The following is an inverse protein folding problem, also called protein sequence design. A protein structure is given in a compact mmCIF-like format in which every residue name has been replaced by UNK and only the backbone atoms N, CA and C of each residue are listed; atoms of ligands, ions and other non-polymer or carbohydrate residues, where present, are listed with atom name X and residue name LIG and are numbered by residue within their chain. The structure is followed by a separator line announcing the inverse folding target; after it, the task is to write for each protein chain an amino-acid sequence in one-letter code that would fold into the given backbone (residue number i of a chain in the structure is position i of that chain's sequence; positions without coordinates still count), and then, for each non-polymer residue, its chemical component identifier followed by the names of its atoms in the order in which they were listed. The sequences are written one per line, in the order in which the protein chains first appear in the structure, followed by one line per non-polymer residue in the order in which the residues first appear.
data_IF_301953679445
#
_entry.id   IF_301953679445
#
_cell.length_a   1.000
_cell.length_b   1.000
_cell.length_c   1.000
_cell.angle_alpha   90.00
_cell.angle_beta   90.00
_cell.angle_gamma   90.00
#
_symmetry.space_group_name_H-M   'P 1'
#
loop_
_entity.id
_entity.type
_entity.pdbx_description
1 polymer ?
#
# COMPACT_ATOMS: atom_id res chain seq x y z
N UNK A 1 15.47 -10.02 -24.21
CA UNK A 1 16.32 -10.74 -23.52
C UNK A 1 17.76 -9.91 -24.13
N UNK A 2 18.61 -9.45 -24.85
CA UNK A 2 19.17 -8.39 -25.90
C UNK A 2 19.03 -7.25 -24.97
N UNK A 3 17.88 -6.45 -25.32
CA UNK A 3 17.81 -5.57 -24.82
C UNK A 3 17.78 -5.25 -22.96
N UNK A 4 17.41 -6.20 -22.37
CA UNK A 4 17.64 -6.44 -20.49
C UNK A 4 19.44 -6.33 -20.55
N UNK A 5 20.03 -7.47 -21.23
CA UNK A 5 21.60 -7.62 -21.45
C UNK A 5 22.39 -6.44 -21.77
N UNK A 6 21.72 -5.50 -22.69
CA UNK A 6 22.69 -4.23 -22.91
C UNK A 6 21.59 -2.86 -22.01
N UNK A 7 20.78 -2.43 -21.22
CA UNK A 7 20.69 -2.61 -20.23
C UNK A 7 21.47 -2.62 -18.95
N UNK A 8 21.55 -3.79 -18.58
CA UNK A 8 22.25 -4.01 -17.67
C UNK A 8 23.69 -4.11 -17.38
N UNK A 9 24.32 -3.82 -18.76
CA UNK A 9 25.99 -3.75 -19.16
C UNK A 9 25.91 -2.43 -19.10
N UNK A 10 25.42 -1.34 -19.80
CA UNK A 10 25.38 0.25 -19.36
C UNK A 10 24.99 0.74 -18.08
N UNK A 11 24.38 -0.05 -17.18
CA UNK A 11 24.06 0.60 -15.84
C UNK A 11 25.12 0.32 -14.59
N UNK A 12 26.01 -0.77 -15.54
CA UNK A 12 27.31 -1.43 -14.81
C UNK A 12 28.13 -0.52 -14.99
N UNK A 13 28.53 -0.11 -16.20
CA UNK A 13 29.09 1.12 -16.63
C UNK A 13 28.69 2.35 -16.07
N UNK A 14 27.76 3.05 -15.65
CA UNK A 14 27.60 4.13 -15.32
C UNK A 14 27.66 4.15 -13.57
N UNK A 15 26.94 3.41 -13.34
CA UNK A 15 27.03 3.02 -11.57
C UNK A 15 27.47 2.52 -10.97
N UNK A 16 28.47 1.37 -11.52
CA UNK A 16 29.33 0.49 -11.26
C UNK A 16 28.45 -0.70 -10.88
N UNK A 17 27.47 -1.37 -10.89
CA UNK A 17 26.82 -2.37 -10.79
C UNK A 17 25.34 -2.26 -11.98
N UNK A 18 25.04 -3.41 -12.25
CA UNK A 18 23.95 -3.25 -13.23
C UNK A 18 22.66 -3.40 -12.14
N UNK A 19 21.86 -2.61 -12.91
CA UNK A 19 20.64 -2.06 -11.87
C UNK A 19 19.68 -3.03 -11.80
N UNK A 20 19.47 -4.14 -12.86
CA UNK A 20 18.01 -5.10 -12.84
C UNK A 20 18.55 -6.01 -12.44
N UNK A 21 20.10 -6.54 -12.20
CA UNK A 21 20.34 -7.68 -11.04
C UNK A 21 20.47 -7.08 -9.76
N UNK A 22 20.94 -6.64 -9.19
CA UNK A 22 21.19 -5.67 -8.48
C UNK A 22 19.64 -5.59 -7.50
N UNK A 23 18.55 -4.73 -8.40
CA UNK A 23 16.97 -5.04 -7.95
C UNK A 23 16.54 -6.61 -7.25
N UNK A 24 17.25 -7.94 -8.16
CA UNK A 24 16.60 -8.76 -7.98
C UNK A 24 17.26 -9.60 -6.92
N UNK A 25 18.28 -9.02 -6.72
CA UNK A 25 19.07 -9.91 -5.18
C UNK A 25 18.37 -9.41 -4.25
N UNK A 26 18.73 -7.17 -4.09
CA UNK A 26 17.69 -6.58 -3.24
C UNK A 26 16.44 -7.87 -2.71
N UNK A 27 15.42 -7.42 -4.23
CA UNK A 27 14.01 -7.54 -4.02
C UNK A 27 13.96 -9.11 -2.92
N UNK A 28 14.72 -10.43 -3.86
CA UNK A 28 14.93 -11.51 -2.85
C UNK A 28 15.42 -11.81 -1.91
N UNK A 29 16.18 -10.92 -1.01
CA UNK A 29 16.71 -10.81 0.21
C UNK A 29 16.14 -9.78 1.17
N UNK A 30 15.37 -9.01 0.87
CA UNK A 30 14.47 -8.62 1.54
C UNK A 30 13.04 -9.26 1.56
N UNK A 31 12.60 -9.81 0.00
CA UNK A 31 11.54 -11.07 0.19
C UNK A 31 11.60 -11.76 0.96
N UNK A 32 13.07 -12.70 1.34
CA UNK A 32 13.37 -13.43 2.19
C UNK A 32 12.91 -13.74 3.63
N UNK A 33 13.38 -11.97 3.85
CA UNK A 33 13.03 -12.07 5.35
C UNK A 33 11.72 -10.97 6.00
N UNK A 34 11.36 -10.53 5.14
CA UNK A 34 10.44 -9.85 5.48
C UNK A 34 8.64 -10.58 4.52
N UNK A 35 8.91 -11.54 3.81
CA UNK A 35 7.44 -12.42 2.94
C UNK A 35 6.80 -13.01 4.15
N UNK A 36 5.29 -12.73 4.31
CA UNK A 36 4.34 -13.60 5.36
C UNK A 36 4.43 -14.83 4.78
N UNK A 37 3.70 -15.66 5.44
CA UNK A 37 3.74 -17.20 4.94
C UNK A 37 2.35 -16.72 3.76
N UNK A 38 2.46 -17.87 2.88
CA UNK A 38 1.95 -17.90 1.39
C UNK A 38 0.67 -17.42 1.52
N UNK A 39 0.02 -18.14 2.34
CA UNK A 39 -1.80 -17.96 2.74
C UNK A 39 -1.85 -16.45 3.04
N UNK A 40 -1.19 -15.91 4.40
CA UNK A 40 -1.03 -14.24 4.00
C UNK A 40 -0.94 -13.69 3.18
N UNK A 41 0.39 -13.84 1.99
CA UNK A 41 0.48 -13.14 0.65
C UNK A 41 -0.83 -13.07 0.28
N UNK A 42 -1.55 -14.05 0.06
CA UNK A 42 -2.47 -14.56 -1.18
C UNK A 42 -3.72 -13.64 -1.03
N UNK A 43 -3.69 -13.81 0.88
CA UNK A 43 -5.00 -12.74 1.24
C UNK A 43 -4.61 -11.04 1.13
N UNK A 44 -3.53 -10.85 1.53
CA UNK A 44 -3.05 -9.18 1.77
C UNK A 44 -3.00 -9.51 -0.32
N UNK A 45 -3.06 -9.71 -0.67
CA UNK A 45 -2.95 -9.47 -2.20
C UNK A 45 -3.95 -9.02 -2.63
N UNK A 46 -4.90 -10.91 -1.96
CA UNK A 46 -6.32 -10.53 -2.67
C UNK A 46 -7.35 -8.84 -2.00
N UNK A 47 -7.06 -8.50 -0.60
CA UNK A 47 -7.48 -7.33 -0.08
C UNK A 47 -6.71 -5.93 -0.80
N UNK A 48 -4.62 -6.36 -1.52
CA UNK A 48 -4.74 -4.58 -2.13
C UNK A 48 -5.61 -5.02 -3.46
N UNK A 49 -6.13 -6.38 -4.30
CA UNK A 49 -6.81 -6.21 -5.87
C UNK A 49 -7.95 -5.68 -5.47
N UNK A 50 -8.65 -6.40 -4.50
CA UNK A 50 -10.19 -5.76 -4.25
C UNK A 50 -10.15 -4.25 -3.24
N UNK A 51 -9.31 -3.74 -2.96
CA UNK A 51 -9.33 -2.25 -2.27
C UNK A 51 -8.94 -0.98 -3.65
N UNK A 52 -8.03 -1.65 -4.11
CA UNK A 52 -7.84 -0.77 -5.36
C UNK A 52 -9.13 -0.86 -6.63
N UNK A 53 -9.84 -1.98 -6.59
CA UNK A 53 -10.35 -1.93 -7.62
C UNK A 53 -12.30 -1.98 -6.29
N UNK A 54 -12.50 -1.08 -5.58
CA UNK A 54 -13.37 -1.16 -4.77
C UNK A 54 -14.86 -1.15 -5.51
N UNK A 55 -14.69 0.54 -6.47
CA UNK A 55 -15.50 0.82 -7.19
C UNK A 55 -16.03 -0.25 -8.35
N UNK A 56 -16.03 -1.43 -8.00
CA UNK A 56 -16.73 -2.49 -9.06
C UNK A 56 -17.97 -2.88 -7.90
N UNK A 57 -17.70 -2.81 -7.05
CA UNK A 57 -18.83 -2.70 -5.97
C UNK A 57 -19.60 -1.95 -6.09
N UNK A 58 -19.89 -0.97 -6.55
CA UNK A 58 -21.09 0.07 -6.83
C UNK A 58 -21.69 -0.64 -8.14
N UNK A 59 -21.09 -1.12 -8.97
CA UNK A 59 -21.88 -1.54 -10.05
C UNK A 59 -22.02 -3.41 -9.92
N UNK A 60 -21.55 -3.90 -8.82
CA UNK A 60 -22.32 -5.10 -8.45
C UNK A 60 -23.40 -5.01 -7.71
N UNK A 61 -24.05 -4.13 -7.28
CA UNK A 61 -25.33 -3.97 -6.24
C UNK A 61 -26.42 -3.82 -7.44
N UNK A 62 -26.32 -4.02 -9.07
CA UNK A 62 -27.32 -4.46 -9.50
C UNK A 62 -27.33 -5.86 -9.93
N UNK A 63 -26.46 -6.84 -9.89
CA UNK A 63 -26.67 -8.40 -10.09
C UNK A 63 -26.83 -9.50 -9.54
N UNK A 64 -27.54 -10.81 -10.04
CA UNK A 64 -28.33 -11.74 -9.65
C UNK A 64 -27.91 -11.89 -8.49
N UNK A 65 -29.20 -12.64 -8.28
CA UNK A 65 -29.01 -13.66 -6.41
C UNK A 65 -27.92 -14.91 -6.29
N UNK A 66 -27.31 -15.19 -7.37
CA UNK A 66 -25.89 -15.52 -6.96
C UNK A 66 -24.45 -15.37 -6.34
N UNK A 67 -24.63 -13.97 -7.19
CA UNK A 67 -23.74 -12.70 -6.47
C UNK A 67 -23.93 -12.48 -5.24
N UNK A 68 -25.16 -11.74 -5.13
CA UNK A 68 -25.21 -11.78 -3.26
C UNK A 68 -25.24 -13.01 -2.38
N UNK A 69 -25.29 -14.02 -2.89
CA UNK A 69 -25.05 -15.89 -2.24
C UNK A 69 -23.45 -15.79 -1.69
N UNK A 70 -22.28 -15.63 -2.89
CA UNK A 70 -21.14 -15.94 -3.03
C UNK A 70 -20.50 -14.65 -2.18
N UNK A 71 -21.16 -13.35 -2.15
CA UNK A 71 -20.81 -12.05 -1.05
C UNK A 71 -21.40 -12.42 0.39
N UNK A 72 -22.41 -13.21 0.43
CA UNK A 72 -23.24 -13.50 1.78
C UNK A 72 -22.15 -14.32 2.68
N UNK A 73 -21.37 -15.28 1.47
CA UNK A 73 -20.86 -16.41 2.10
C UNK A 73 -19.02 -15.92 1.89
N UNK A 74 -18.74 -15.56 0.90
CA UNK A 74 -17.14 -15.17 0.98
C UNK A 74 -16.50 -14.19 1.96
N UNK A 75 -17.49 -12.93 2.37
CA UNK A 75 -17.43 -11.80 3.30
C UNK A 75 -17.27 -12.69 4.34
N UNK A 76 -17.76 -13.48 5.28
CA UNK A 76 -17.03 -13.89 6.93
C UNK A 76 -15.99 -14.91 6.53
N UNK A 77 -15.92 -15.69 5.47
CA UNK A 77 -14.68 -16.03 5.53
C UNK A 77 -13.15 -15.99 5.07
N UNK A 78 -13.70 -14.92 4.43
CA UNK A 78 -12.04 -13.83 4.25
C UNK A 78 -11.93 -12.65 5.44
N UNK A 79 -13.38 -12.74 5.95
CA UNK A 79 -12.89 -11.40 7.41
C UNK A 79 -12.30 -12.65 8.39
N UNK A 80 -12.99 -14.09 8.56
CA UNK A 80 -12.48 -14.98 9.54
C UNK A 80 -11.26 -15.25 9.34
N UNK A 81 -10.35 -15.87 8.10
CA UNK A 81 -9.50 -15.36 7.14
C UNK A 81 -8.43 -14.62 7.24
N UNK A 82 -8.82 -13.25 7.50
CA UNK A 82 -8.15 -12.58 7.62
C UNK A 82 -7.69 -11.83 9.27
N UNK A 83 -8.79 -12.45 10.10
CA UNK A 83 -8.09 -12.39 11.62
C UNK A 83 -6.94 -13.31 12.09
N UNK A 84 -7.50 -14.65 11.46
CA UNK A 84 -6.72 -15.84 12.10
C UNK A 84 -5.24 -15.56 11.58
N UNK A 85 -5.29 -15.29 10.12
CA UNK A 85 -3.60 -15.41 9.17
C UNK A 85 -3.23 -14.29 9.02
N UNK A 86 -3.56 -13.08 9.14
CA UNK A 86 -3.24 -11.87 8.72
C UNK A 86 -2.71 -11.26 10.32
N UNK A 87 -3.94 -10.56 10.67
CA UNK A 87 -4.40 -9.58 11.62
C UNK A 87 -3.59 -10.04 13.11
N UNK A 88 -4.00 -11.37 13.50
CA UNK A 88 -3.68 -11.93 14.67
C UNK A 88 -1.86 -11.70 15.39
N UNK A 89 -1.10 -11.55 14.77
CA UNK A 89 0.56 -10.96 14.61
C UNK A 89 0.60 -9.68 14.54
N UNK A 90 0.00 -8.57 14.13
CA UNK A 90 0.21 -7.41 13.82
C UNK A 90 -0.20 -6.79 15.28
N UNK A 91 1.17 -5.80 15.04
CA UNK A 91 1.18 -4.60 16.45
C UNK A 91 0.63 -3.45 15.72
N UNK A 92 -1.13 -2.84 15.88
CA UNK A 92 -1.50 -1.80 15.13
C UNK A 92 -1.43 -0.68 16.57
N UNK A 93 -1.97 0.49 16.08
CA UNK A 93 -1.96 1.70 16.73
C UNK A 93 -3.76 2.11 17.04
N UNK A 94 -4.08 1.06 15.63
CA UNK A 94 -5.68 1.74 15.37
C UNK A 94 -6.32 0.34 16.02
N UNK A 95 -7.55 0.22 15.69
CA UNK A 95 -8.71 -0.88 16.03
C UNK A 95 -8.44 -1.76 14.85
N UNK A 96 -7.71 -2.83 15.95
CA UNK A 96 -7.66 -4.12 14.58
C UNK A 96 -9.06 -4.90 14.09
N UNK A 97 -9.80 -4.44 14.39
CA UNK A 97 -11.27 -4.96 14.08
C UNK A 97 -11.86 -4.17 12.77
N UNK A 98 -11.17 -2.85 12.23
CA UNK A 98 -11.13 -2.26 11.29
C UNK A 98 -10.77 -2.91 10.20
N UNK A 99 -9.16 -3.23 10.47
CA UNK A 99 -8.20 -4.17 9.46
C UNK A 99 -9.33 -5.25 9.27
N UNK A 100 -9.11 -6.16 9.82
CA UNK A 100 -9.65 -7.61 9.52
C UNK A 100 -10.96 -7.57 9.35
N UNK A 101 -11.54 -6.86 9.50
CA UNK A 101 -13.67 -6.23 8.37
C UNK A 101 -13.22 -5.57 6.81
N UNK A 102 -12.20 -4.53 6.90
CA UNK A 102 -12.30 -4.12 5.92
C UNK A 102 -11.07 -5.48 4.66
N UNK A 103 -9.95 -5.96 5.35
CA UNK A 103 -9.56 -6.74 4.82
C UNK A 103 -10.71 -8.14 3.90
N UNK A 104 -11.42 -8.57 4.83
CA UNK A 104 -12.45 -9.36 4.63
C UNK A 104 -13.42 -9.03 3.43
N UNK A 105 -13.77 -7.62 3.66
CA UNK A 105 -14.18 -6.79 2.14
C UNK A 105 -13.58 -7.10 1.22
N UNK A 106 -12.25 -6.65 0.92
CA UNK A 106 -11.33 -6.34 0.11
C UNK A 106 -11.33 -7.35 -0.65
N UNK A 107 -10.61 -8.79 -0.16
CA UNK A 107 -10.43 -10.19 -0.90
C UNK A 107 -11.76 -10.74 -0.97
N UNK A 108 -13.10 -10.38 -0.71
CA UNK A 108 -14.21 -10.94 -1.14
C UNK A 108 -14.31 -10.25 -2.62
N UNK A 109 -14.19 -8.90 -2.56
CA UNK A 109 -14.22 -8.10 -4.07
C UNK A 109 -13.21 -8.69 -4.99
N UNK A 110 -12.01 -9.10 -4.57
CA UNK A 110 -11.18 -9.40 -5.28
C UNK A 110 -11.13 -11.08 -5.98
N UNK A 111 -12.12 -11.67 -4.95
CA UNK A 111 -12.11 -12.76 -5.33
C UNK A 111 -13.44 -12.95 -6.22
N UNK A 112 -14.42 -11.93 -6.28
CA UNK A 112 -15.35 -11.87 -6.83
C UNK A 112 -15.26 -11.57 -8.41
N UNK A 113 -14.18 -10.50 -8.32
CA UNK A 113 -13.71 -10.10 -9.73
C UNK A 113 -13.00 -10.98 -10.50
N UNK A 114 -11.97 -12.01 -9.89
CA UNK A 114 -11.33 -13.30 -10.38
C UNK A 114 -12.41 -14.28 -10.96
N UNK A 115 -12.97 -14.36 -9.71
CA UNK A 115 -14.47 -15.66 -10.50
C UNK A 115 -14.86 -14.97 -11.42
N UNK A 116 -15.54 -13.68 -11.87
CA UNK A 116 -15.86 -13.14 -13.05
C UNK A 116 -15.13 -13.60 -14.43
N UNK A 117 -13.31 -13.61 -14.45
CA UNK A 117 -12.63 -13.88 -15.23
C UNK A 117 -12.89 -15.75 -15.50
N UNK A 118 -12.65 -16.57 -14.45
CA UNK A 118 -13.38 -17.93 -14.72
C UNK A 118 -14.81 -18.28 -14.96
N UNK A 119 -15.51 -17.82 -14.73
CA UNK A 119 -16.95 -17.45 -15.24
C UNK A 119 -17.21 -17.00 -16.73
N UNK A 120 -16.59 -15.93 -17.43
CA UNK A 120 -16.57 -15.67 -18.41
C UNK A 120 -15.52 -16.90 -19.44
N UNK A 121 -14.22 -17.19 -19.31
CA UNK A 121 -13.74 -18.18 -19.60
C UNK A 121 -14.45 -19.89 -19.79
N UNK A 122 -15.10 -19.76 -18.69
CA UNK A 122 -15.94 -21.12 -18.87
C UNK A 122 -17.33 -20.95 -19.88
N UNK A 123 -17.74 -20.19 -19.72
CA UNK A 123 -19.25 -19.99 -20.50
C UNK A 123 -19.16 -19.36 -21.63
N UNK A 124 -17.80 -18.72 -22.23
CA UNK A 124 -17.92 -17.97 -23.84
C UNK A 124 -16.94 -18.90 -24.16
N UNK A 125 -16.11 -19.73 -23.43
CA UNK A 125 -14.52 -20.29 -24.31
C UNK A 125 -14.23 -19.46 -25.61
N UNK A 126 -14.10 -18.42 -25.96
CA UNK A 126 -13.18 -17.51 -26.51
C UNK A 126 -12.18 -17.31 -26.83
N UNK A 127 -11.17 -16.43 -27.08
CA UNK A 127 -9.76 -16.36 -27.56
C UNK A 127 -9.99 -14.52 -26.27
N UNK A 128 -10.90 -13.99 -26.26
CA UNK A 128 -11.03 -12.94 -25.86
C UNK A 128 -11.24 -13.08 -24.35
N UNK A 129 -11.90 -14.13 -24.11
CA UNK A 129 -12.02 -14.50 -23.15
C UNK A 129 -10.62 -15.15 -22.18
N UNK A 130 -9.71 -16.02 -22.76
CA UNK A 130 -8.28 -15.90 -22.22
C UNK A 130 -7.90 -15.52 -22.26
N UNK A 131 -7.75 -14.08 -23.19
CA UNK A 131 -7.22 -13.28 -22.78
C UNK A 131 -7.44 -12.37 -21.79
N UNK A 132 -8.51 -12.30 -21.39
CA UNK A 132 -9.07 -11.30 -19.93
C UNK A 132 -8.75 -12.11 -18.87
N UNK A 133 -8.86 -13.81 -18.69
CA UNK A 133 -8.68 -14.41 -17.82
C UNK A 133 -7.00 -14.34 -17.52
N UNK A 134 -6.16 -14.79 -18.22
CA UNK A 134 -4.86 -14.57 -18.31
C UNK A 134 -4.09 -12.92 -17.87
N UNK A 135 -4.85 -11.92 -18.04
CA UNK A 135 -4.58 -10.51 -18.40
C UNK A 135 -4.62 -10.60 -16.27
N UNK A 136 -6.30 -11.08 -16.13
CA UNK A 136 -6.63 -10.71 -14.65
C UNK A 136 -5.33 -11.93 -13.78
N UNK A 137 -5.57 -13.01 -13.95
CA UNK A 137 -5.01 -14.08 -12.98
C UNK A 137 -3.05 -13.59 -13.27
N UNK A 138 -2.56 -13.24 -14.61
CA UNK A 138 -1.52 -13.17 -14.57
C UNK A 138 -0.65 -11.71 -14.01
N UNK A 139 -1.68 -10.38 -13.91
CA UNK A 139 -1.03 -9.59 -13.44
C UNK A 139 -1.65 -9.71 -11.55
N UNK A 140 -2.47 -10.48 -11.58
CA UNK A 140 -2.74 -10.77 -10.41
C UNK A 140 -1.60 -11.10 -9.24
N UNK A 141 -1.35 -12.76 -9.80
CA UNK A 141 0.06 -13.60 -10.01
C UNK A 141 1.40 -12.88 -9.42
N UNK A 142 2.09 -11.86 -10.53
CA UNK A 142 2.63 -10.93 -10.52
C UNK A 142 2.71 -10.05 -9.30
N UNK A 143 1.28 -9.22 -8.97
CA UNK A 143 1.55 -8.39 -7.80
C UNK A 143 1.59 -9.18 -6.81
N UNK A 144 0.99 -10.47 -6.61
CA UNK A 144 1.17 -11.03 -5.33
C UNK A 144 2.66 -12.21 -4.93
N UNK A 145 3.28 -12.64 -6.12
CA UNK A 145 4.12 -13.66 -5.79
C UNK A 145 5.77 -12.85 -6.68
N UNK A 146 5.40 -12.31 -7.35
CA UNK A 146 6.85 -11.94 -8.51
C UNK A 146 7.63 -10.61 -7.46
N UNK A 147 6.96 -9.51 -7.32
CA UNK A 147 6.58 -8.19 -6.58
C UNK A 147 7.58 -8.98 -5.12
N UNK A 148 8.43 -8.09 -5.03
CA UNK A 148 9.31 -7.96 -3.67
C UNK A 148 8.29 -7.33 -2.69
N UNK A 149 7.17 -6.53 -2.54
CA UNK A 149 6.33 -5.79 -2.03
C UNK A 149 5.17 -5.95 -2.58
N UNK A 150 3.76 -6.18 -1.77
CA UNK A 150 2.59 -5.93 -2.96
C UNK A 150 2.31 -4.57 -2.58
N UNK A 151 1.81 -3.87 -3.60
CA UNK A 151 1.67 -2.48 -3.58
C UNK A 151 0.20 -2.17 -4.71
N UNK A 152 0.04 -1.13 -4.36
CA UNK A 152 -1.63 -0.62 -5.17
C UNK A 152 -0.66 -0.23 -6.87
N UNK A 153 0.24 -0.04 -7.05
CA UNK A 153 0.72 0.32 -8.13
C UNK A 153 0.73 -0.85 -9.49
N UNK A 154 0.99 -1.82 -8.33
CA UNK A 154 1.48 -3.45 -9.30
C UNK A 154 -0.08 -4.16 -9.80
N UNK A 155 -1.30 -3.41 -8.66
CA UNK A 155 -2.56 -3.95 -9.28
C UNK A 155 -3.34 -3.06 -10.40
N UNK A 156 -2.77 -1.98 -11.07
CA UNK A 156 -3.46 -0.29 -11.98
C UNK A 156 -3.20 -1.31 -13.57
N UNK A 157 -2.29 -2.26 -13.83
CA UNK A 157 -2.88 -3.29 -15.04
C UNK A 157 -4.03 -3.81 -15.26
N UNK A 158 -4.69 -4.39 -13.99
CA UNK A 158 -5.46 -5.25 -14.14
C UNK A 158 -6.74 -4.48 -14.19
N UNK A 159 -7.05 -3.05 -13.50
CA UNK A 159 -8.48 -2.60 -13.92
C UNK A 159 -8.70 -2.60 -15.14
N UNK A 160 -8.25 -2.49 -16.62
CA UNK A 160 -8.92 -2.79 -17.60
C UNK A 160 -9.95 -3.84 -17.82
N UNK A 161 -9.00 -4.95 -17.41
CA UNK A 161 -9.80 -6.11 -18.09
C UNK A 161 -11.11 -6.52 -16.45
N UNK A 162 -10.90 -6.12 -15.51
CA UNK A 162 -11.72 -6.14 -14.59
C UNK A 162 -13.30 -5.35 -14.81
N UNK A 163 -13.03 -3.83 -15.34
CA UNK A 163 -13.57 -3.89 -16.09
C UNK A 163 -14.83 -3.77 -17.07
N UNK A 164 -13.91 -4.65 -17.96
CA UNK A 164 -14.32 -5.35 -19.46
C UNK A 164 -15.76 -6.15 -18.88
N UNK A 165 -14.76 -6.96 -17.82
CA UNK A 165 -15.58 -8.18 -17.16
C UNK A 165 -16.91 -7.89 -16.46
N UNK A 166 -16.68 -6.70 -15.46
CA UNK A 166 -17.75 -5.95 -15.01
C UNK A 166 -19.04 -5.67 -15.90
N UNK A 167 -18.63 -4.73 -16.94
CA UNK A 167 -19.35 -4.33 -17.92
C UNK A 167 -19.86 -5.49 -18.35
N UNK A 168 -19.39 -6.88 -19.00
CA UNK A 168 -20.03 -8.15 -19.24
C UNK A 168 -20.67 -8.65 -18.78
N UNK A 169 -20.51 -8.79 -17.91
CA UNK A 169 -21.92 -9.51 -16.25
C UNK A 169 -23.01 -8.81 -15.66
N UNK A 170 -22.68 -7.17 -15.87
CA UNK A 170 -23.79 -6.60 -15.77
C UNK A 170 -24.79 -6.38 -16.64
N UNK A 171 -26.22 -7.05 -15.80
CA UNK A 171 -27.69 -7.28 -16.65
C UNK A 171 -27.83 -5.65 -16.72
N UNK A 172 -27.58 -5.19 -18.17
CA UNK A 172 -28.47 -3.92 -18.47
C UNK A 172 -28.36 -3.03 -17.81
N UNK A 173 -28.03 -1.89 -17.67
CA UNK A 173 -28.70 -0.25 -16.93
C UNK A 173 -29.45 -0.06 -17.95
N UNK A 174 -30.12 -0.31 -18.87
CA UNK A 174 -31.37 -0.03 -19.81
C UNK A 174 -32.70 0.50 -18.86
N UNK A 175 -33.09 0.59 -17.96
CA UNK A 175 -33.83 0.27 -17.11
C UNK A 175 -34.13 1.68 -16.13
N UNK A 176 -32.96 2.10 -15.75
CA UNK A 176 -32.53 2.93 -14.38
C UNK A 176 -32.75 4.30 -14.45
N UNK A 177 -33.45 5.00 -14.83
CA UNK A 177 -33.47 6.67 -15.18
C UNK A 177 -32.64 7.47 -14.99
N UNK A 178 -32.26 8.53 -13.76
CA UNK A 178 -31.16 9.49 -13.80
C UNK A 178 -30.33 8.51 -12.66
N UNK A 179 -30.74 7.12 -12.56
CA UNK A 179 -29.69 6.31 -11.04
C UNK A 179 -28.92 5.45 -11.76
N UNK A 180 -29.08 5.52 -13.15
CA UNK A 180 -27.88 5.22 -13.90
C UNK A 180 -26.41 5.68 -13.73
N UNK A 181 -26.35 6.41 -13.52
CA UNK A 181 -25.22 7.28 -12.79
C UNK A 181 -24.85 7.04 -11.21
N UNK A 182 -25.63 6.80 -10.38
CA UNK A 182 -25.31 6.14 -9.18
C UNK A 182 -23.99 5.93 -8.71
N UNK A 183 -23.81 4.44 -9.61
CA UNK A 183 -22.43 3.78 -9.20
C UNK A 183 -21.19 4.40 -9.68
N UNK A 184 -21.49 5.31 -10.79
CA UNK A 184 -20.47 6.13 -10.81
C UNK A 184 -19.96 7.06 -10.51
N UNK A 185 -21.06 8.01 -9.09
CA UNK A 185 -21.24 9.00 -8.17
C UNK A 185 -20.40 7.90 -6.88
N UNK A 186 -20.99 7.07 -6.78
CA UNK A 186 -20.27 5.99 -5.37
C UNK A 186 -18.91 5.93 -5.56
N UNK A 187 -18.34 5.13 -6.95
CA UNK A 187 -17.12 4.97 -7.05
C UNK A 187 -16.30 6.51 -6.91
N UNK A 188 -16.50 7.56 -7.63
CA UNK A 188 -15.82 8.64 -7.74
C UNK A 188 -15.63 9.18 -6.42
N UNK A 189 -16.51 9.31 -5.70
CA UNK A 189 -16.46 9.52 -4.33
C UNK A 189 -15.68 8.80 -3.33
N UNK A 190 -15.81 7.58 -3.60
CA UNK A 190 -14.77 6.90 -2.85
C UNK A 190 -13.27 7.19 -3.14
N UNK A 191 -12.97 7.11 -4.55
CA UNK A 191 -11.91 7.55 -5.00
C UNK A 191 -11.65 9.03 -4.76
N UNK A 192 -12.18 10.25 -4.81
CA UNK A 192 -11.65 11.23 -4.26
C UNK A 192 -11.82 11.25 -2.65
N UNK A 193 -12.32 10.76 -1.98
CA UNK A 193 -12.13 10.57 -0.36
C UNK A 193 -10.35 10.00 -0.16
N UNK A 194 -10.23 9.02 -0.57
CA UNK A 194 -8.76 8.54 -0.81
C UNK A 194 -8.03 9.09 -1.59
N UNK A 195 -8.02 9.70 -2.63
CA UNK A 195 -7.33 10.60 -3.01
C UNK A 195 -6.87 11.93 -2.10
N UNK A 196 -7.76 12.37 -1.08
CA UNK A 196 -7.68 13.36 -0.42
C UNK A 196 -6.73 13.12 0.82
N UNK A 197 -7.29 11.74 1.14
CA UNK A 197 -6.30 11.34 2.26
C UNK A 197 -5.13 11.18 2.12
N UNK A 198 -4.79 11.17 0.86
CA UNK A 198 -3.25 10.06 0.45
C UNK A 198 -2.63 11.82 0.31
N UNK A 199 -3.13 12.56 -0.40
CA UNK A 199 -3.08 14.30 -0.50
C UNK A 199 -2.59 14.93 1.28
N UNK A 200 -3.49 14.33 1.79
CA UNK A 200 -3.48 15.16 3.07
C UNK A 200 -1.90 14.10 3.63
N UNK A 201 -2.01 13.24 3.87
CA UNK A 201 -0.67 12.30 4.52
C UNK A 201 0.80 13.29 3.52
N UNK A 202 0.48 13.23 2.50
CA UNK A 202 1.58 14.04 1.40
C UNK A 202 1.71 15.12 1.75
N UNK A 203 1.30 16.41 2.34
CA UNK A 203 1.38 17.38 2.75
C UNK A 203 1.76 17.40 4.18
N UNK A 204 1.47 16.83 5.01
CA UNK A 204 1.65 16.62 6.07
C UNK A 204 3.25 16.39 6.85
N UNK A 205 3.45 15.34 5.93
CA UNK A 205 5.32 15.01 5.14
C UNK A 205 5.57 16.76 4.65
N UNK A 206 5.63 17.23 4.09
CA UNK A 206 5.92 18.45 3.90
C UNK A 206 6.14 19.73 4.83
N UNK A 207 4.48 19.87 5.55
CA UNK A 207 4.71 20.43 6.85
C UNK A 207 5.51 20.47 7.87
N UNK A 208 5.90 18.54 7.95
CA UNK A 208 6.63 18.31 9.17
C UNK A 208 8.27 18.84 8.46
N UNK A 209 8.30 18.70 7.30
CA UNK A 209 9.91 18.82 7.29
C UNK A 209 9.85 20.36 7.46
N UNK A 210 9.21 20.97 6.76
CA UNK A 210 9.58 22.65 7.24
C UNK A 210 9.36 23.12 7.89
N UNK A 211 8.63 22.80 9.19
CA UNK A 211 8.62 22.91 10.22
C UNK A 211 10.11 22.92 11.07
N UNK A 212 10.51 21.46 10.91
CA UNK A 212 11.82 20.66 11.56
C UNK A 212 12.79 21.41 10.97
N UNK A 213 13.04 22.20 9.12
CA UNK A 213 13.76 22.97 8.67
C UNK A 213 13.59 24.14 9.55
N UNK A 214 12.96 25.08 9.64
CA UNK A 214 13.17 26.14 10.31
C UNK A 214 13.62 25.99 12.17
N UNK A 215 12.99 25.17 12.58
CA UNK A 215 13.47 24.88 13.97
C UNK A 215 14.74 25.02 14.41
N UNK A 216 15.46 24.02 13.22
CA UNK A 216 17.08 23.40 13.36
C UNK A 216 17.36 24.04 12.19
N UNK A 217 17.88 25.30 11.86
CA UNK A 217 17.99 26.02 10.83
C UNK A 217 19.98 25.73 10.94
N UNK A 218 19.88 26.35 12.31
CA UNK A 218 21.39 26.21 12.75
C UNK A 218 22.38 25.31 12.53
N UNK A 219 21.74 24.11 12.62
CA UNK A 219 22.08 22.83 12.98
C UNK A 219 22.55 21.99 11.70
N UNK A 220 21.89 22.89 10.39
CA UNK A 220 22.27 22.29 8.71
C UNK A 220 23.39 21.08 8.73
N UNK A 221 24.37 20.60 9.26
CA UNK A 221 25.71 20.39 8.67
C UNK A 221 25.31 18.81 9.67
N UNK A 222 24.47 18.95 10.47
CA UNK A 222 24.47 17.51 11.48
C UNK A 222 23.05 16.71 11.70
N UNK A 223 21.95 17.41 10.74
CA UNK A 223 20.94 16.56 11.21
C UNK A 223 20.72 15.80 9.66
N UNK A 224 20.05 14.42 10.63
CA UNK A 224 20.20 12.69 9.99
C UNK A 224 18.79 12.51 10.03
N UNK A 225 18.54 11.90 8.99
CA UNK A 225 16.81 11.47 9.00
C UNK A 225 16.64 10.41 8.41
N UNK A 226 15.45 9.68 9.51
CA UNK A 226 15.51 8.35 9.42
C UNK A 226 13.79 8.04 8.93
N UNK A 227 13.80 7.29 7.61
CA UNK A 227 12.31 7.34 7.09
C UNK A 227 12.64 7.41 5.57
N UNK A 228 11.78 6.83 4.90
CA UNK A 228 11.37 6.97 3.20
C UNK A 228 10.67 7.88 2.77
N UNK A 229 10.70 8.58 1.60
CA UNK A 229 9.28 8.46 1.08
C UNK A 229 9.50 10.14 1.03
N UNK A 230 8.10 11.01 0.86
CA UNK A 230 8.23 12.46 0.65
C UNK A 230 8.78 13.05 2.19
N UNK A 231 8.95 12.54 3.12
CA UNK A 231 9.45 13.29 4.42
C UNK A 231 10.99 13.50 4.16
N UNK A 232 11.67 12.34 3.75
CA UNK A 232 12.98 12.43 3.72
C UNK A 232 13.31 13.10 2.21
N UNK A 233 12.39 13.07 0.90
CA UNK A 233 12.94 14.11 -0.19
C UNK A 233 13.33 15.53 -0.01
N UNK A 234 11.96 15.93 1.08
CA UNK A 234 12.06 17.57 1.53
C UNK A 234 13.40 18.10 2.84
N UNK A 235 13.58 16.84 3.39
CA UNK A 235 14.98 17.06 3.93
C UNK A 235 16.28 17.03 3.53
N UNK A 236 16.34 16.11 2.43
CA UNK A 236 17.33 16.11 1.61
C UNK A 236 17.55 17.17 0.96
N UNK A 237 16.24 18.25 0.21
CA UNK A 237 16.64 19.47 -0.34
C UNK A 237 16.74 20.68 0.89
N UNK A 238 16.58 20.12 2.52
CA UNK A 238 17.31 21.10 2.73
C UNK A 238 18.51 20.76 3.20
N UNK A 239 19.22 19.66 3.32
CA UNK A 239 20.61 19.46 3.05
C UNK A 239 20.90 18.58 4.12
N UNK A 240 19.98 18.07 4.87
CA UNK A 240 20.26 16.92 5.77
C UNK A 240 20.24 15.39 4.83
N UNK A 241 21.21 14.69 6.02
CA UNK A 241 21.47 13.08 5.20
C UNK A 241 20.76 12.29 5.66
N UNK A 242 20.53 11.24 4.90
CA UNK A 242 19.65 9.89 5.75
C UNK A 242 20.60 9.11 6.15
N UNK A 243 19.66 8.61 7.09
CA UNK A 243 20.08 7.70 8.46
C UNK A 243 20.47 6.60 7.44
N UNK A 244 22.08 6.13 7.97
CA UNK A 244 22.44 4.62 7.38
C UNK A 244 22.25 4.11 8.79
N UNK A 245 21.51 2.74 8.30
CA UNK A 245 21.15 1.85 9.73
C UNK A 245 22.72 0.89 9.57
N UNK A 246 23.19 0.47 9.08
CA UNK A 246 24.12 0.01 8.72
C UNK A 246 25.64 0.77 9.65
N UNK A 247 25.51 1.88 9.66
CA UNK A 247 26.77 2.85 10.36
C UNK A 247 25.92 3.73 11.02
N UNK A 248 25.61 3.33 12.17
CA UNK A 248 24.51 4.33 13.47
C UNK A 248 25.78 4.92 13.55
N UNK A 249 26.74 4.64 13.94
CA UNK A 249 27.81 5.60 14.45
C UNK A 249 28.10 7.05 13.83
N UNK A 250 27.85 7.00 12.67
CA UNK A 250 27.45 8.31 11.77
C UNK A 250 26.50 9.34 12.44
N UNK A 251 26.08 9.48 13.20
CA UNK A 251 24.76 10.37 13.79
C UNK A 251 25.29 10.72 15.06
N UNK A 252 26.45 10.16 15.74
CA UNK A 252 26.42 10.67 16.91
C UNK A 252 26.88 12.02 17.04
N UNK A 253 26.78 13.04 18.33
CA UNK A 253 27.03 14.18 17.74
C UNK A 253 25.82 14.99 17.33
N UNK A 254 24.94 14.04 16.75
CA UNK A 254 23.75 14.91 15.44
C UNK A 254 22.47 15.09 15.86
N UNK A 255 21.46 15.44 14.55
CA UNK A 255 20.21 15.81 15.08
C UNK A 255 19.60 14.44 14.50
N UNK A 256 19.18 13.35 15.03
CA UNK A 256 18.23 12.47 13.95
C UNK A 256 16.50 13.00 13.96
N UNK A 257 15.86 12.81 12.79
CA UNK A 257 14.48 13.58 12.78
C UNK A 257 13.52 12.67 12.24
N UNK A 258 12.44 11.51 12.71
CA UNK A 258 12.05 10.75 11.95
C UNK A 258 10.35 10.70 11.77
N UNK A 259 9.53 9.59 11.28
CA UNK A 259 8.31 9.25 11.93
C UNK A 259 8.30 8.56 13.46
N UNK A 260 7.69 8.59 14.21
CA UNK A 260 7.40 8.28 15.61
C UNK A 260 7.15 6.92 15.30
N UNK A 261 6.25 6.34 14.29
CA UNK A 261 5.35 5.11 13.94
C UNK A 261 6.34 4.30 13.70
N UNK A 262 7.16 4.65 12.81
CA UNK A 262 8.22 3.72 12.13
C UNK A 262 8.99 3.04 13.40
N UNK A 263 8.90 1.21 13.24
CA UNK A 263 8.82 0.15 14.14
C UNK A 263 10.55 -0.17 14.27
N UNK A 264 10.93 0.51 13.02
CA UNK A 264 12.75 0.59 12.78
C UNK A 264 13.38 1.83 14.28
N UNK A 265 12.57 2.31 15.13
CA UNK A 265 13.06 3.57 16.14
C UNK A 265 13.57 2.70 17.26
N UNK A 266 13.08 1.19 17.42
CA UNK A 266 13.45 0.74 18.57
C UNK A 266 15.21 0.48 18.70
N UNK A 267 15.88 0.81 17.44
CA UNK A 267 17.48 0.54 17.69
C UNK A 267 18.21 1.68 18.10
N UNK A 268 17.64 2.96 18.50
CA UNK A 268 18.42 3.64 19.05
C UNK A 268 18.12 3.44 20.57
N UNK A 269 19.25 3.04 21.55
CA UNK A 269 19.06 2.69 22.87
C UNK A 269 18.86 4.19 23.68
N UNK A 270 17.81 4.25 24.52
CA UNK A 270 17.96 5.14 25.24
C UNK A 270 18.87 5.73 26.03
N UNK A 271 20.29 4.99 26.44
CA UNK A 271 21.42 5.30 26.76
C UNK A 271 22.01 6.59 25.60
N UNK A 272 21.56 6.53 24.32
CA UNK A 272 21.68 7.11 23.22
C UNK A 272 21.02 8.97 22.93
N UNK A 273 20.32 8.89 23.15
CA UNK A 273 19.01 10.03 23.34
C UNK A 273 19.41 10.78 24.17
N UNK A 274 20.02 12.04 24.33
CA UNK A 274 20.04 13.59 24.99
C UNK A 274 18.90 14.07 25.23
N UNK A 275 18.28 14.30 24.15
CA UNK A 275 16.97 14.74 24.32
C UNK A 275 16.03 14.54 23.20
N UNK A 276 14.72 14.15 23.41
CA UNK A 276 13.68 13.89 22.46
C UNK A 276 12.72 14.74 22.67
N UNK A 277 12.18 15.45 21.54
CA UNK A 277 10.90 16.38 20.98
C UNK A 277 10.23 15.56 20.44
N UNK A 278 9.01 15.79 20.57
CA UNK A 278 7.84 15.35 19.25
C UNK A 278 7.26 16.38 19.01
N UNK A 279 6.44 16.02 17.70
CA UNK A 279 5.86 16.95 17.38
C UNK A 279 4.04 16.25 16.23
N UNK A 280 3.52 16.89 16.85
CA UNK A 280 1.94 16.47 16.13
C UNK A 280 1.72 17.17 14.98
N UNK A 281 1.08 16.54 14.11
CA UNK A 281 0.46 16.92 12.43
C UNK A 281 -0.84 16.49 12.33
N UNK A 282 -1.70 17.56 11.76
CA UNK A 282 -2.69 16.88 11.70
C UNK A 282 -2.88 16.88 10.27
N UNK A 283 -3.72 15.80 9.83
CA UNK A 283 -4.03 14.95 8.65
C UNK A 283 -5.27 14.36 8.94
N UNK A 284 -6.54 13.97 7.79
CA UNK A 284 -7.05 13.42 7.60
C UNK A 284 -7.47 12.15 8.94
N UNK A 285 -8.60 12.22 9.96
CA UNK A 285 -8.31 11.29 10.90
C UNK A 285 -9.66 9.75 10.65
N UNK A 286 -10.25 10.08 9.66
CA UNK A 286 -11.12 8.61 9.35
C UNK A 286 -10.05 8.01 8.28
N UNK A 287 -9.49 8.15 7.42
CA UNK A 287 -9.02 7.51 6.44
C UNK A 287 -7.38 7.55 6.26
N UNK A 288 -6.73 6.77 5.73
CA UNK A 288 -5.31 6.69 5.50
C UNK A 288 -5.18 5.65 4.37
N UNK A 289 -4.02 6.08 3.39
CA UNK A 289 -3.49 5.47 2.79
C UNK A 289 -2.15 4.94 2.99
N UNK A 290 -1.07 5.38 4.06
CA UNK A 290 0.00 4.94 4.29
C UNK A 290 0.50 5.83 5.61
N UNK A 291 0.21 5.11 6.92
CA UNK A 291 0.20 5.52 7.79
C UNK A 291 0.69 4.20 8.90
N UNK A 292 1.84 4.07 9.35
CA UNK A 292 2.29 3.39 10.07
C UNK A 292 1.67 2.45 11.40
N UNK A 293 1.01 1.62 11.72
CA UNK A 293 0.45 1.07 12.77
C UNK A 293 -1.06 1.23 12.41
N UNK A 294 -1.25 1.57 11.06
CA UNK A 294 -2.74 1.72 10.61
C UNK A 294 -2.90 0.53 10.11
N UNK A 295 -2.64 -0.02 9.69
CA UNK A 295 -3.43 -1.37 8.50
C UNK A 295 -2.96 -0.62 6.85
N UNK A 296 -3.07 0.82 7.15
CA UNK A 296 -2.86 0.80 6.00
C UNK A 296 -1.42 1.05 4.92
N UNK A 297 -1.09 0.71 3.57
CA UNK A 297 0.18 0.54 3.56
C UNK A 297 0.26 0.54 1.46
N UNK A 298 -0.95 1.51 1.19
CA UNK A 298 -0.82 1.86 -0.81
C UNK A 298 0.53 1.29 -1.09
N UNK A 299 1.59 1.91 -0.71
CA UNK A 299 2.78 1.76 -1.72
C UNK A 299 3.18 0.46 -1.34
N UNK A 300 3.35 -0.29 -0.34
CA UNK A 300 3.88 -1.28 0.37
C UNK A 300 3.20 -1.99 1.28
N UNK A 301 2.88 -3.64 0.85
CA UNK A 301 2.72 -4.19 2.08
C UNK A 301 3.52 -4.58 3.68
N UNK A 302 4.84 -4.02 3.23
CA UNK A 302 5.32 -4.13 4.54
C UNK A 302 4.85 -3.33 5.72
N UNK A 303 4.06 -2.66 5.41
CA UNK A 303 3.67 -1.43 6.59
C UNK A 303 2.27 -1.80 7.26
N UNK A 304 1.56 -2.74 6.00
CA UNK A 304 0.04 -2.90 6.16
C UNK A 304 -0.74 -3.66 5.43
N UNK A 305 -1.63 -4.43 5.61
CA UNK A 305 -2.04 -5.51 4.97
C UNK A 305 -3.06 -5.05 3.90
N UNK A 306 -3.91 -3.70 3.99
CA UNK A 306 -4.44 -3.32 3.14
C UNK A 306 -4.03 -2.18 2.84
N UNK A 307 -4.28 -2.00 1.34
CA UNK A 307 -3.82 -0.36 0.37
C UNK A 307 -4.70 0.75 0.89
N UNK A 308 -6.19 0.73 1.92
CA UNK A 308 -5.77 2.08 2.49
C UNK A 308 -6.78 1.38 3.87
N UNK A 309 -7.18 2.03 4.59
CA UNK A 309 -7.94 2.00 5.64
C UNK A 309 -9.03 2.67 5.96
N UNK A 310 -10.37 2.70 6.86
CA UNK A 310 -11.15 3.61 7.26
C UNK A 310 -10.78 3.28 8.85
N UNK A 311 -10.32 4.09 9.73
CA UNK A 311 -10.23 3.58 10.63
C UNK A 311 -10.28 4.75 11.82
N UNK A 312 -10.27 5.24 13.10
CA UNK A 312 -10.36 6.28 13.97
C UNK A 312 -8.60 6.29 13.91
N UNK A 313 -7.85 7.18 13.19
CA UNK A 313 -6.49 7.56 12.82
C UNK A 313 -5.97 8.51 13.91
N UNK A 314 -4.98 7.82 14.06
CA UNK A 314 -4.19 8.73 15.69
C UNK A 314 -3.47 10.00 14.36
N UNK A 315 -3.23 11.22 15.29
CA UNK A 315 -2.74 12.43 14.82
C UNK A 315 -1.04 11.74 14.34
N UNK A 316 -0.45 12.29 13.09
CA UNK A 316 0.82 11.88 12.54
C UNK A 316 1.64 12.31 13.63
N UNK A 317 2.69 12.05 13.88
CA UNK A 317 3.85 11.63 14.67
C UNK A 317 5.12 12.03 14.46
N UNK A 318 5.76 13.05 14.28
CA UNK A 318 7.51 13.03 13.75
C UNK A 318 8.20 13.08 15.24
N UNK A 319 9.24 12.87 15.57
CA UNK A 319 10.51 12.72 16.99
C UNK A 319 11.68 13.77 15.83
N UNK A 320 11.97 14.45 16.99
CA UNK A 320 13.84 14.98 16.34
C UNK A 320 14.69 14.66 17.96
N UNK A 321 15.54 13.80 18.12
CA UNK A 321 16.54 13.60 18.81
C UNK A 321 17.81 13.97 18.48
N UNK A 322 18.39 14.51 19.73
CA UNK A 322 19.96 14.56 19.66
C UNK A 322 20.58 13.29 20.11
N UNK A 323 21.30 13.13 19.31
CA UNK A 323 22.58 11.76 19.87
C UNK A 323 23.39 12.33 20.13
N UNK A 324 23.78 11.32 21.32
CA UNK A 324 25.11 11.59 22.24
C UNK A 324 26.28 10.66 21.63
#
# INVERSE_FOLDING_TARGET
LAVLFTYETLTDEAYGHGLFSEAMIISSAVSSLTRPSHLAQLLTALAFGGGCLISALSFAAFSSKRFCLLTAVGYPVFTAAFYFFVVRGLHLETSITAVWLEGGLFATVAAGILALGVIDLVQKKSVDAVLLFLWLGGTFCFAAFFNWSITARTFLPMAPAAAILVVRHLRSFQNIGALKYAPLLAAAGVSILITIADCSEANCARTAARLFQERYRAELGKVWVQGHGGFQYYMEQWGAKPFDRKNPQAVQGGLLIGLFSDTNIAQLSTQTVAARSESTFSAVPLVSTFRYGTGAAFYTSLHGPLPWVINKLPSPRYYAAHVR
#
